data_IF_942813887064
#
_entry.id   IF_942813887064
#
_cell.length_a   1.000
_cell.length_b   1.000
_cell.length_c   1.000
_cell.angle_alpha   90.00
_cell.angle_beta   90.00
_cell.angle_gamma   90.00
#
_symmetry.space_group_name_H-M   'P 1'
#
loop_
_entity.id
_entity.type
_entity.pdbx_description
1 polymer ?
#
# COMPACT_ATOMS: atom_id res chain seq x y z
N UNK A 1 -7.01 -44.78 -18.12
CA UNK A 1 -6.68 -43.71 -17.13
C UNK A 1 -5.34 -44.81 -16.36
N UNK A 2 -3.96 -44.41 -15.65
CA UNK A 2 -3.10 -45.33 -15.05
C UNK A 2 -3.82 -45.28 -13.92
N UNK A 3 -3.82 -46.37 -13.18
CA UNK A 3 -4.07 -46.66 -11.91
C UNK A 3 -2.83 -45.39 -11.30
N UNK A 4 -2.69 -44.80 -10.28
CA UNK A 4 -2.10 -43.99 -9.16
C UNK A 4 -1.72 -44.90 -7.90
N UNK A 5 -0.97 -46.10 -8.74
CA UNK A 5 -1.07 -46.48 -7.21
C UNK A 5 -0.25 -45.92 -5.90
N UNK A 6 -0.58 -45.78 -4.56
CA UNK A 6 -0.36 -45.07 -3.93
C UNK A 6 1.03 -45.96 -3.42
N UNK A 7 1.97 -45.13 -3.07
CA UNK A 7 3.29 -45.42 -2.46
C UNK A 7 3.22 -46.04 -0.77
N UNK A 8 2.01 -45.48 -0.50
CA UNK A 8 1.88 -46.85 1.05
C UNK A 8 1.58 -47.91 0.60
N UNK A 9 0.60 -48.24 -0.25
CA UNK A 9 0.23 -49.79 -0.86
C UNK A 9 1.96 -50.26 -1.46
N UNK A 10 3.02 -49.62 -2.06
CA UNK A 10 4.25 -50.38 -1.93
C UNK A 10 4.99 -50.50 -0.60
N UNK A 11 4.84 -49.46 0.25
CA UNK A 11 5.92 -49.59 1.35
C UNK A 11 4.89 -50.75 2.33
N UNK A 12 3.41 -51.10 2.16
CA UNK A 12 3.36 -52.23 2.60
C UNK A 12 3.17 -53.68 1.98
N UNK A 13 3.26 -53.76 0.72
CA UNK A 13 4.26 -54.78 0.20
C UNK A 13 5.39 -55.37 0.36
N UNK A 14 6.17 -54.20 0.51
CA UNK A 14 7.92 -54.50 1.14
C UNK A 14 7.83 -54.87 2.53
N UNK A 15 6.86 -54.74 3.27
CA UNK A 15 7.09 -54.75 4.63
C UNK A 15 5.95 -56.29 5.10
N UNK A 16 5.36 -56.83 4.27
CA UNK A 16 4.81 -58.15 3.93
C UNK A 16 5.79 -58.97 3.21
N UNK A 17 6.67 -58.66 2.32
CA UNK A 17 7.91 -59.52 2.08
C UNK A 17 8.96 -59.70 2.69
N UNK A 18 9.28 -58.93 3.52
CA UNK A 18 9.95 -58.72 4.90
C UNK A 18 9.65 -59.94 6.34
N UNK A 19 8.25 -59.65 6.29
CA UNK A 19 7.78 -60.49 7.34
C UNK A 19 7.13 -61.97 6.93
N UNK A 20 7.40 -62.34 5.77
CA UNK A 20 6.79 -63.47 5.32
C UNK A 20 7.70 -63.85 3.86
N UNK A 21 8.97 -64.82 4.16
CA UNK A 21 10.40 -64.86 3.61
C UNK A 21 9.35 -65.50 2.19
N UNK A 22 8.22 -66.74 2.46
CA UNK A 22 7.26 -67.49 1.58
C UNK A 22 6.80 -66.87 0.38
N UNK A 23 6.37 -65.20 0.60
CA UNK A 23 5.79 -64.61 -0.32
C UNK A 23 6.61 -64.16 -1.01
N UNK A 24 6.55 -64.36 -2.36
CA UNK A 24 7.22 -64.17 -4.04
C UNK A 24 6.68 -62.59 -4.07
N UNK A 25 7.44 -62.03 -4.65
CA UNK A 25 7.25 -60.94 -5.59
C UNK A 25 6.27 -60.32 -6.03
N UNK A 26 5.97 -61.66 -6.74
CA UNK A 26 4.77 -61.02 -8.01
C UNK A 26 3.02 -61.86 -6.51
N UNK A 27 3.77 -62.55 -5.62
CA UNK A 27 2.33 -63.07 -5.04
C UNK A 27 1.93 -61.55 -3.86
N UNK A 28 3.18 -60.59 -3.70
CA UNK A 28 2.99 -59.61 -2.96
C UNK A 28 2.32 -58.34 -3.82
N UNK A 29 2.99 -58.15 -5.32
CA UNK A 29 2.17 -57.09 -6.20
C UNK A 29 1.12 -57.59 -6.34
N UNK A 30 0.88 -58.66 -6.63
CA UNK A 30 -1.04 -59.25 -7.10
C UNK A 30 -1.54 -59.11 -5.58
N UNK A 31 -1.12 -59.16 -4.41
CA UNK A 31 -1.73 -59.22 -3.27
C UNK A 31 -2.19 -58.22 -2.57
N UNK A 32 -1.73 -57.05 -3.08
CA UNK A 32 -0.93 -55.24 -2.44
C UNK A 32 -1.79 -53.99 -3.26
N UNK A 33 -1.91 -54.92 -4.76
CA UNK A 33 -2.85 -54.02 -6.16
C UNK A 33 -1.61 -53.06 -6.50
N UNK A 34 -0.53 -53.47 -6.44
CA UNK A 34 0.92 -52.96 -7.12
C UNK A 34 1.80 -53.22 -7.78
N UNK A 35 2.13 -52.52 -9.22
CA UNK A 35 2.92 -52.82 -9.79
C UNK A 35 3.84 -53.74 -9.36
N UNK A 36 4.22 -54.91 -10.37
CA UNK A 36 5.46 -55.57 -10.12
C UNK A 36 6.87 -54.68 -10.05
N UNK A 37 6.87 -53.89 -10.98
CA UNK A 37 8.18 -53.01 -11.58
C UNK A 37 8.49 -52.40 -10.47
N UNK A 38 7.56 -51.44 -10.16
CA UNK A 38 7.32 -50.52 -9.47
C UNK A 38 8.27 -51.14 -7.67
N UNK A 39 7.19 -52.08 -7.53
CA UNK A 39 7.47 -53.14 -6.21
C UNK A 39 9.39 -53.67 -6.04
N UNK A 40 9.35 -54.20 -7.23
CA UNK A 40 11.01 -54.82 -7.70
C UNK A 40 11.84 -53.65 -7.50
N UNK A 41 11.94 -52.41 -7.86
CA UNK A 41 12.75 -50.77 -7.50
C UNK A 41 12.76 -50.37 -6.42
N UNK A 42 11.76 -50.66 -5.63
CA UNK A 42 11.91 -50.62 -3.92
C UNK A 42 12.33 -51.60 -3.20
N UNK A 43 12.24 -52.60 -4.00
CA UNK A 43 13.04 -54.16 -2.94
C UNK A 43 15.08 -53.30 -3.10
N UNK A 44 14.92 -53.45 -4.56
CA UNK A 44 16.15 -52.73 -5.02
C UNK A 44 16.72 -51.90 -4.26
N UNK A 45 16.14 -50.78 -3.37
CA UNK A 45 16.43 -49.71 -2.90
C UNK A 45 16.46 -48.42 -3.49
N UNK A 46 15.79 -48.60 -4.78
CA UNK A 46 15.43 -47.68 -6.01
C UNK A 46 14.40 -47.00 -4.93
N UNK A 47 15.09 -45.49 -5.34
CA UNK A 47 13.91 -44.71 -3.91
C UNK A 47 12.42 -44.45 -5.02
N UNK A 48 11.35 -43.99 -4.47
CA UNK A 48 10.63 -43.18 -5.46
C UNK A 48 10.81 -42.18 -6.07
N UNK A 49 10.38 -42.05 -7.60
CA UNK A 49 10.38 -40.61 -8.13
C UNK A 49 10.04 -39.51 -7.30
N UNK A 50 8.96 -39.46 -6.29
CA UNK A 50 8.46 -38.44 -5.53
C UNK A 50 9.17 -38.45 -4.16
N UNK A 51 10.37 -38.77 -3.89
CA UNK A 51 10.91 -39.20 -2.95
C UNK A 51 12.27 -38.50 -3.28
N UNK A 52 12.15 -38.33 -5.16
CA UNK A 52 13.97 -38.74 -5.24
C UNK A 52 14.29 -37.05 -5.50
N UNK A 53 15.40 -36.48 -4.71
CA UNK A 53 16.18 -35.14 -4.85
C UNK A 53 17.02 -35.24 -5.71
N UNK A 54 16.65 -34.72 -6.93
CA UNK A 54 17.27 -34.53 -8.07
C UNK A 54 19.06 -34.40 -7.61
N UNK A 55 19.98 -35.03 -7.95
CA UNK A 55 21.53 -34.59 -7.58
C UNK A 55 21.87 -33.09 -8.44
N UNK A 56 20.86 -32.62 -9.17
CA UNK A 56 21.40 -31.39 -9.49
C UNK A 56 20.64 -29.79 -8.77
N UNK A 57 20.11 -30.27 -8.01
CA UNK A 57 19.89 -29.36 -6.77
C UNK A 57 21.28 -28.87 -6.03
N UNK A 58 21.22 -27.22 -6.42
CA UNK A 58 22.23 -26.86 -6.14
C UNK A 58 22.55 -26.18 -4.43
N UNK A 59 21.04 -25.85 -3.99
CA UNK A 59 20.95 -25.84 -2.41
C UNK A 59 19.81 -26.78 -1.60
N UNK A 60 20.36 -26.96 -0.76
CA UNK A 60 19.67 -28.33 0.30
C UNK A 60 18.42 -27.27 0.82
N UNK A 61 17.48 -28.31 1.29
CA UNK A 61 15.87 -28.03 1.90
C UNK A 61 16.38 -27.24 2.75
N UNK A 62 17.22 -27.04 3.54
CA UNK A 62 17.71 -26.54 5.26
C UNK A 62 18.16 -24.62 4.08
N UNK A 63 18.63 -24.87 3.17
CA UNK A 63 19.08 -23.44 3.16
C UNK A 63 17.98 -22.60 1.77
N UNK A 64 17.18 -23.48 1.32
CA UNK A 64 15.84 -23.32 0.74
C UNK A 64 14.55 -22.54 1.81
N UNK A 65 14.77 -23.32 2.61
CA UNK A 65 13.87 -22.97 3.78
C UNK A 65 13.92 -21.40 4.73
N UNK A 66 15.89 -20.84 4.35
CA UNK A 66 16.25 -20.21 4.99
C UNK A 66 16.10 -18.71 3.79
N UNK A 67 15.83 -19.37 2.68
CA UNK A 67 15.35 -18.04 1.68
C UNK A 67 14.13 -17.20 2.08
N UNK A 68 13.35 -18.27 1.93
CA UNK A 68 11.74 -18.68 2.20
C UNK A 68 11.30 -17.37 3.20
N UNK A 69 11.93 -17.84 4.70
CA UNK A 69 12.01 -17.10 5.67
C UNK A 69 12.25 -15.56 5.80
N UNK A 70 13.44 -15.75 4.59
CA UNK A 70 13.93 -14.28 4.79
C UNK A 70 12.98 -13.41 3.86
N UNK A 71 12.78 -14.30 2.42
CA UNK A 71 11.77 -13.58 2.00
C UNK A 71 10.04 -13.56 2.29
N UNK A 72 9.33 -13.97 3.34
CA UNK A 72 8.71 -13.71 4.17
C UNK A 72 8.38 -13.08 4.61
N UNK A 73 9.99 -12.74 5.20
CA UNK A 73 10.15 -11.55 6.48
C UNK A 73 10.52 -9.83 6.11
N UNK A 74 10.87 -10.05 4.36
CA UNK A 74 11.26 -8.65 3.81
C UNK A 74 9.75 -8.32 3.13
N UNK A 75 8.74 -9.08 3.04
CA UNK A 75 7.57 -9.12 2.77
C UNK A 75 6.93 -8.68 3.45
N UNK A 76 6.82 -8.94 4.33
CA UNK A 76 6.12 -8.84 5.97
C UNK A 76 6.15 -7.10 6.57
N UNK A 77 7.51 -6.72 5.89
CA UNK A 77 8.12 -5.19 6.16
C UNK A 77 8.04 -4.30 5.29
N UNK A 78 7.33 -4.78 3.57
CA UNK A 78 6.80 -4.25 2.77
C UNK A 78 8.03 -4.08 1.68
N UNK A 79 8.61 -5.06 1.77
CA UNK A 79 10.24 -5.26 0.88
C UNK A 79 10.23 -6.02 0.12
N UNK A 80 8.84 -6.77 -0.30
CA UNK A 80 9.63 -8.32 -1.26
C UNK A 80 10.35 -7.64 -2.10
N UNK A 81 11.01 -9.00 -2.37
CA UNK A 81 11.99 -9.05 -3.25
C UNK A 81 11.62 -9.41 -4.90
N UNK A 82 12.61 -8.84 -5.63
CA UNK A 82 12.67 -9.34 -7.04
C UNK A 82 13.07 -10.85 -7.20
N UNK A 83 12.44 -10.63 -8.34
CA UNK A 83 13.25 -12.88 -8.51
C UNK A 83 14.77 -12.55 -8.93
N UNK A 84 15.41 -11.47 -8.98
CA UNK A 84 16.69 -11.29 -9.24
C UNK A 84 17.00 -11.17 -7.79
N UNK A 85 16.70 -11.02 -6.77
CA UNK A 85 16.91 -10.52 -5.76
C UNK A 85 16.97 -12.67 -4.99
N UNK A 86 16.15 -12.82 -5.30
CA UNK A 86 15.69 -14.25 -4.92
C UNK A 86 16.83 -15.13 -5.32
N UNK A 87 17.94 -15.15 -6.46
CA UNK A 87 18.23 -15.39 -7.33
C UNK A 87 19.61 -15.24 -6.51
N UNK A 88 20.21 -13.82 -5.91
CA UNK A 88 21.53 -13.29 -5.42
C UNK A 88 21.41 -13.61 -4.30
N UNK A 89 20.15 -14.03 -3.35
CA UNK A 89 20.09 -14.82 -2.18
C UNK A 89 20.93 -15.79 -2.14
N UNK A 90 20.30 -16.62 -3.41
CA UNK A 90 20.66 -18.36 -3.20
C UNK A 90 22.24 -18.13 -3.86
N UNK A 91 22.40 -17.52 -5.16
CA UNK A 91 24.28 -17.11 -5.18
C UNK A 91 25.05 -17.01 -3.95
N UNK A 92 24.35 -16.09 -3.23
CA UNK A 92 25.57 -15.84 -2.09
C UNK A 92 25.74 -17.01 -0.84
N UNK A 93 24.87 -17.52 -0.78
CA UNK A 93 24.67 -19.03 0.25
C UNK A 93 25.67 -20.17 -0.93
N UNK A 94 25.94 -20.05 -1.78
CA UNK A 94 26.39 -20.74 -2.89
C UNK A 94 27.75 -20.42 -2.92
N UNK A 95 27.77 -19.06 -2.86
CA UNK A 95 29.36 -18.60 -3.02
C UNK A 95 30.17 -18.69 -1.48
N UNK A 96 29.60 -18.66 -0.22
CA UNK A 96 29.98 -18.94 1.41
C UNK A 96 30.75 -20.66 1.17
N UNK A 97 30.17 -21.27 -0.02
CA UNK A 97 31.35 -22.87 -0.06
C UNK A 97 31.66 -22.98 -1.63
N UNK A 98 32.02 -21.45 -2.12
CA UNK A 98 32.77 -22.08 -3.53
C UNK A 98 32.02 -22.74 -4.56
N UNK A 99 30.53 -22.77 -4.37
CA UNK A 99 29.39 -23.61 -5.15
C UNK A 99 29.30 -22.71 -6.72
N UNK A 100 29.18 -23.16 -7.53
CA UNK A 100 28.74 -22.41 -9.22
C UNK A 100 27.21 -21.62 -8.81
N UNK A 101 26.95 -20.52 -9.51
CA UNK A 101 25.61 -19.93 -9.03
C UNK A 101 24.11 -20.68 -9.49
N UNK A 102 23.46 -20.41 -9.30
CA UNK A 102 22.04 -20.96 -9.68
C UNK A 102 21.91 -20.59 -11.31
N UNK A 103 20.93 -21.09 -11.74
CA UNK A 103 20.75 -20.91 -13.17
C UNK A 103 19.73 -20.06 -13.62
N UNK A 104 19.51 -19.10 -14.70
CA UNK A 104 18.76 -18.10 -15.05
C UNK A 104 17.09 -18.43 -14.72
N UNK A 105 16.84 -19.54 -14.28
CA UNK A 105 15.45 -20.15 -14.01
C UNK A 105 15.10 -20.62 -12.78
N UNK A 106 16.52 -20.76 -11.80
CA UNK A 106 16.00 -21.36 -10.63
C UNK A 106 15.12 -20.44 -9.94
N UNK A 107 14.97 -19.08 -9.54
CA UNK A 107 14.02 -18.28 -8.85
C UNK A 107 12.36 -18.78 -9.31
N UNK A 108 12.52 -18.94 -10.33
CA UNK A 108 10.84 -18.92 -10.81
C UNK A 108 10.51 -20.55 -10.32
N UNK A 109 11.43 -21.50 -10.70
CA UNK A 109 11.27 -22.75 -10.35
C UNK A 109 10.78 -22.82 -8.91
N UNK A 110 12.17 -22.25 -7.65
CA UNK A 110 12.26 -22.25 -6.58
C UNK A 110 10.73 -21.21 -5.38
N UNK A 111 10.41 -20.52 -6.68
CA UNK A 111 8.44 -19.94 -5.96
C UNK A 111 7.64 -21.26 -6.32
N UNK A 112 7.64 -21.39 -7.45
CA UNK A 112 6.82 -22.75 -7.91
C UNK A 112 6.99 -24.14 -7.07
N UNK A 113 7.79 -24.14 -6.18
CA UNK A 113 8.68 -25.39 -5.26
C UNK A 113 7.46 -25.12 -4.26
N UNK A 114 7.47 -23.71 -3.88
CA UNK A 114 7.42 -23.48 -2.18
C UNK A 114 6.23 -22.96 -2.22
N UNK A 115 5.17 -23.46 -1.70
CA UNK A 115 3.27 -23.02 -1.88
C UNK A 115 2.93 -21.91 -1.16
N UNK A 116 4.03 -21.44 -0.09
CA UNK A 116 3.86 -20.85 0.42
C UNK A 116 4.30 -19.03 -0.37
N UNK A 117 5.15 -19.25 -1.49
CA UNK A 117 5.75 -18.05 -2.02
C UNK A 117 4.72 -18.06 -3.18
N UNK A 118 4.47 -16.82 -3.57
CA UNK A 118 3.96 -16.59 -5.20
C UNK A 118 4.38 -15.12 -5.85
N UNK A 119 4.65 -15.22 -7.05
CA UNK A 119 4.85 -14.44 -7.82
C UNK A 119 3.42 -12.96 -7.79
N UNK A 120 3.61 -11.85 -8.01
CA UNK A 120 2.81 -10.84 -7.95
C UNK A 120 3.68 -9.62 -8.70
N UNK A 121 2.73 -8.47 -9.53
CA UNK A 121 3.34 -7.26 -9.67
C UNK A 121 2.75 -6.31 -8.38
N UNK A 122 3.99 -5.98 -7.74
CA UNK A 122 3.90 -4.75 -6.59
C UNK A 122 3.17 -3.46 -7.37
N UNK A 123 2.94 -2.40 -6.52
CA UNK A 123 2.57 -1.51 -6.56
C UNK A 123 3.61 -0.68 -6.08
N UNK A 124 3.97 0.65 -6.56
CA UNK A 124 4.72 1.34 -5.83
C UNK A 124 4.17 2.26 -4.58
N UNK A 125 4.75 2.17 -3.34
CA UNK A 125 3.69 2.14 -2.26
C UNK A 125 4.37 3.48 -1.74
N UNK A 126 4.20 4.54 -1.22
CA UNK A 126 5.33 5.82 -0.84
C UNK A 126 5.44 5.37 0.80
N UNK A 127 6.49 5.26 1.30
CA UNK A 127 7.17 5.34 2.36
C UNK A 127 6.70 5.91 3.80
N UNK A 128 5.96 7.00 3.26
CA UNK A 128 5.40 8.13 4.85
C UNK A 128 3.88 7.21 4.60
N UNK A 129 3.47 6.79 3.84
CA UNK A 129 1.91 5.99 3.86
C UNK A 129 2.13 4.89 4.60
N UNK A 130 3.18 3.87 4.95
CA UNK A 130 3.42 2.82 5.02
C UNK A 130 3.62 3.10 6.66
N UNK A 131 4.52 4.34 7.27
CA UNK A 131 4.97 4.47 8.27
C UNK A 131 3.42 4.96 9.39
N UNK A 132 2.33 5.75 8.45
CA UNK A 132 1.09 5.87 9.54
C UNK A 132 0.20 4.94 9.44
N UNK A 133 0.13 3.89 8.93
CA UNK A 133 -0.17 2.92 8.96
C UNK A 133 -0.20 1.83 10.40
N UNK A 134 0.42 2.91 11.22
CA UNK A 134 0.56 1.82 12.70
C UNK A 134 -1.02 1.89 13.17
N UNK A 135 -1.14 0.04 13.57
CA UNK A 135 -3.36 0.14 14.05
C UNK A 135 -3.10 0.79 15.40
N UNK A 136 -2.27 1.07 16.07
CA UNK A 136 -2.59 2.21 17.28
C UNK A 136 -3.04 3.69 16.85
N UNK A 137 -2.13 4.14 15.79
CA UNK A 137 -2.68 5.47 15.71
C UNK A 137 -3.90 5.21 14.82
N UNK A 138 -4.30 3.88 13.87
CA UNK A 138 -5.93 4.31 13.58
C UNK A 138 -6.79 4.10 14.23
N UNK A 139 -6.45 3.40 15.58
CA UNK A 139 -7.58 2.41 16.86
C UNK A 139 -7.45 4.32 17.60
N UNK A 140 -6.50 4.94 18.25
CA UNK A 140 -6.77 5.96 18.75
C UNK A 140 -7.86 7.15 18.22
N UNK A 141 -7.37 7.00 17.05
CA UNK A 141 -8.45 8.02 15.88
C UNK A 141 -9.68 7.37 16.12
N UNK A 142 -10.21 6.18 15.57
CA UNK A 142 -11.80 5.74 16.14
C UNK A 142 -12.23 6.13 17.74
N UNK A 143 -11.01 5.70 18.70
CA UNK A 143 -11.81 6.27 20.18
C UNK A 143 -12.05 7.72 19.74
N UNK A 144 -11.38 8.66 19.18
CA UNK A 144 -11.42 10.00 19.53
C UNK A 144 -12.95 10.24 18.61
N UNK A 145 -13.05 9.80 17.35
CA UNK A 145 -14.65 9.78 16.64
C UNK A 145 -15.50 9.25 17.31
N UNK A 146 -15.27 8.41 18.39
CA UNK A 146 -16.31 7.16 18.72
C UNK A 146 -16.79 8.39 20.05
N UNK A 147 -15.69 8.98 20.68
CA UNK A 147 -16.27 9.82 22.10
C UNK A 147 -16.70 11.20 21.61
N UNK A 148 -15.94 11.99 20.27
CA UNK A 148 -16.68 13.23 19.82
C UNK A 148 -18.48 12.62 19.51
N UNK A 149 -18.73 11.56 19.09
CA UNK A 149 -20.10 11.46 18.76
C UNK A 149 -20.70 11.07 19.55
N UNK A 150 -20.34 10.48 20.78
CA UNK A 150 -20.93 9.98 22.37
C UNK A 150 -21.38 11.58 22.91
N UNK A 151 -19.78 11.94 22.58
CA UNK A 151 -20.08 13.75 23.86
C UNK A 151 -21.52 14.51 23.19
N UNK A 152 -21.09 14.32 22.32
CA UNK A 152 -22.24 15.69 21.56
C UNK A 152 -23.41 15.24 20.77
N UNK A 153 -23.57 13.43 20.77
CA UNK A 153 -24.94 12.98 20.60
C UNK A 153 -25.55 12.80 19.38
N UNK A 154 -24.00 13.07 18.11
CA UNK A 154 -24.04 13.06 16.79
C UNK A 154 -24.69 11.54 15.88
N UNK A 155 -25.57 12.01 15.14
CA UNK A 155 -26.44 11.12 14.32
C UNK A 155 -25.59 10.39 13.30
N UNK A 156 -25.83 9.55 12.45
CA UNK A 156 -25.26 8.99 11.07
C UNK A 156 -25.97 9.96 10.09
N UNK A 157 -26.83 10.58 10.24
CA UNK A 157 -27.03 11.64 9.05
C UNK A 157 -26.85 13.08 9.47
N UNK A 158 -25.82 13.06 10.79
CA UNK A 158 -25.38 14.68 10.94
C UNK A 158 -23.90 14.30 10.44
N UNK A 159 -23.34 12.69 10.13
CA UNK A 159 -21.98 12.19 10.53
C UNK A 159 -21.27 12.49 8.47
N UNK A 160 -20.87 13.40 8.43
CA UNK A 160 -20.57 14.05 6.86
C UNK A 160 -18.83 13.49 6.79
N UNK A 161 -18.49 13.13 5.67
CA UNK A 161 -17.19 12.92 5.22
C UNK A 161 -17.04 14.41 3.91
N UNK A 162 -15.76 15.14 4.15
CA UNK A 162 -15.49 16.14 2.93
C UNK A 162 -14.39 16.13 2.60
N UNK A 163 -14.03 15.82 1.02
CA UNK A 163 -12.90 15.81 0.29
C UNK A 163 -12.74 16.65 -0.88
N UNK A 164 -11.33 17.03 -1.49
CA UNK A 164 -11.60 17.49 -2.55
C UNK A 164 -10.95 16.16 -3.64
N UNK A 165 -11.05 16.83 -4.96
CA UNK A 165 -10.86 15.57 -5.99
C UNK A 165 -10.48 16.61 -7.00
N UNK A 166 -9.49 16.35 -8.09
CA UNK A 166 -9.53 17.00 -9.47
C UNK A 166 -9.56 16.35 -10.55
N UNK A 167 -10.11 17.09 -11.58
CA UNK A 167 -10.53 16.60 -12.77
C UNK A 167 -9.24 17.16 -13.45
N UNK A 168 -8.19 16.74 -14.20
CA UNK A 168 -8.02 16.80 -15.72
C UNK A 168 -9.17 16.96 -16.71
N UNK A 169 -9.80 18.02 -17.37
CA UNK A 169 -10.69 18.48 -18.70
C UNK A 169 -9.99 17.12 -19.83
N UNK A 170 -10.32 16.31 -20.14
CA UNK A 170 -10.24 15.65 -21.77
C UNK A 170 -9.22 14.04 -21.67
N UNK A 171 -9.11 13.84 -20.05
CA UNK A 171 -8.30 12.67 -19.58
C UNK A 171 -9.36 11.37 -20.18
N UNK A 172 -8.95 10.58 -20.85
CA UNK A 172 -9.28 9.29 -20.72
C UNK A 172 -9.18 8.17 -19.70
N UNK A 173 -9.82 7.64 -19.18
CA UNK A 173 -9.33 6.39 -18.21
C UNK A 173 -8.66 5.24 -19.12
N UNK A 174 -7.54 4.66 -18.74
CA UNK A 174 -6.93 3.78 -18.67
C UNK A 174 -7.94 2.32 -18.88
N UNK A 175 -7.87 1.69 -19.98
CA UNK A 175 -8.57 0.59 -20.37
C UNK A 175 -8.12 -0.60 -21.70
N UNK A 176 -8.81 -1.68 -21.48
CA UNK A 176 -8.29 -2.41 -22.29
C UNK A 176 -9.26 -2.45 -23.55
N UNK A 177 -8.71 -2.19 -25.11
CA UNK A 177 -9.57 -2.26 -26.12
C UNK A 177 -9.06 -2.78 -26.70
N UNK A 178 -9.91 -2.90 -28.17
CA UNK A 178 -10.28 -4.15 -29.06
C UNK A 178 -9.31 -3.06 -30.08
N UNK A 179 -8.87 -3.99 -30.83
CA UNK A 179 -7.38 -3.24 -32.15
C UNK A 179 -7.22 -4.84 -32.86
N UNK A 180 -6.85 -4.20 -34.13
CA UNK A 180 -6.87 -4.95 -35.70
C UNK A 180 -5.55 -6.52 -35.29
N UNK A 181 -5.67 -7.38 -35.30
CA UNK A 181 -5.15 -8.47 -35.01
C UNK A 181 -3.46 -8.66 -35.12
N UNK A 182 -3.51 -7.97 -36.46
CA UNK A 182 -1.81 -7.26 -36.95
C UNK A 182 -1.38 -6.38 -36.11
N UNK A 183 -1.88 -5.41 -35.44
CA UNK A 183 -1.43 -4.30 -34.95
C UNK A 183 -0.51 -4.55 -33.93
N UNK A 184 0.84 -4.44 -34.38
CA UNK A 184 2.05 -4.56 -32.99
C UNK A 184 2.16 -3.56 -32.18
N UNK A 185 2.32 -4.10 -30.47
CA UNK A 185 2.64 -3.09 -29.33
C UNK A 185 1.60 -2.92 -28.70
N UNK A 186 1.12 -1.99 -27.57
CA UNK A 186 -0.20 -1.10 -26.83
C UNK A 186 -0.68 -0.30 -28.10
N UNK A 187 -2.03 -0.37 -27.82
CA UNK A 187 -2.43 0.88 -28.88
C UNK A 187 -2.22 2.08 -27.64
N UNK A 188 -2.05 3.22 -28.56
CA UNK A 188 -1.94 4.84 -28.33
C UNK A 188 -3.84 5.26 -28.67
N UNK A 189 -3.96 5.47 -27.42
CA UNK A 189 -5.44 6.71 -27.69
C UNK A 189 -5.05 7.93 -27.73
N UNK A 190 -5.49 8.46 -28.68
CA UNK A 190 -5.46 9.90 -28.92
C UNK A 190 -6.13 10.67 -27.52
N UNK A 191 -5.72 11.35 -26.59
CA UNK A 191 -6.24 12.05 -25.63
C UNK A 191 -6.71 13.64 -26.33
N UNK A 192 -7.69 14.17 -25.68
CA UNK A 192 -7.78 15.53 -25.86
C UNK A 192 -7.13 16.73 -25.51
N UNK A 193 -6.71 17.56 -26.69
CA UNK A 193 -6.04 18.32 -26.31
C UNK A 193 -5.72 19.41 -25.22
N UNK A 194 -7.07 19.71 -24.25
CA UNK A 194 -7.41 20.43 -23.07
C UNK A 194 -6.97 19.53 -22.08
N UNK A 195 -6.28 20.14 -20.98
CA UNK A 195 -5.72 19.94 -20.21
C UNK A 195 -6.11 20.93 -18.63
N UNK A 196 -6.62 21.71 -18.47
CA UNK A 196 -7.25 22.59 -17.72
C UNK A 196 -7.72 21.71 -16.60
N UNK A 197 -7.26 22.28 -15.19
CA UNK A 197 -7.63 21.71 -14.07
C UNK A 197 -8.83 21.87 -13.88
N UNK A 198 -9.81 21.33 -12.89
CA UNK A 198 -11.25 21.72 -12.44
C UNK A 198 -10.88 20.62 -10.57
N UNK A 199 -11.04 21.40 -9.98
CA UNK A 199 -11.29 21.25 -8.74
C UNK A 199 -12.85 20.85 -8.28
N UNK A 200 -13.46 19.76 -7.86
CA UNK A 200 -14.33 19.14 -7.24
C UNK A 200 -14.01 19.15 -5.44
N UNK A 201 -15.03 19.85 -4.90
CA UNK A 201 -15.16 19.76 -3.57
C UNK A 201 -16.61 18.76 -2.93
N UNK A 202 -16.94 17.92 -2.35
CA UNK A 202 -17.91 17.04 -2.23
C UNK A 202 -18.01 16.85 -0.81
N UNK A 203 -18.67 16.66 0.07
CA UNK A 203 -19.54 15.97 1.18
C UNK A 203 -20.51 15.23 0.64
N UNK A 204 -20.42 14.01 1.59
CA UNK A 204 -21.37 12.95 1.52
C UNK A 204 -21.49 12.43 3.47
N UNK A 205 -22.74 12.13 3.59
CA UNK A 205 -23.01 11.35 4.84
C UNK A 205 -22.93 10.50 5.14
N UNK A 206 -23.11 9.36 6.08
CA UNK A 206 -23.44 8.35 6.44
C UNK A 206 -24.87 7.23 5.72
N UNK A 207 -25.60 8.57 5.87
CA UNK A 207 -26.91 7.72 5.87
C UNK A 207 -26.95 7.84 3.80
N UNK A 208 -26.12 7.89 3.45
CA UNK A 208 -26.03 7.69 1.88
C UNK A 208 -26.12 9.17 1.03
N UNK A 209 -26.28 10.23 1.69
CA UNK A 209 -26.60 11.47 0.74
C UNK A 209 -25.32 12.08 0.46
N UNK A 210 -25.25 12.52 -0.69
CA UNK A 210 -24.40 13.88 -1.23
C UNK A 210 -25.06 15.25 -1.46
N UNK A 211 -24.04 16.35 -0.85
CA UNK A 211 -24.66 17.64 -1.26
C UNK A 211 -24.63 17.82 -2.59
N UNK A 212 -24.69 19.11 -2.83
CA UNK A 212 -24.70 19.58 -4.21
C UNK A 212 -23.03 19.91 -4.25
N UNK A 213 -22.33 19.44 -5.62
CA UNK A 213 -21.06 19.67 -5.40
C UNK A 213 -20.49 21.03 -5.28
N UNK A 214 -19.38 21.49 -4.98
CA UNK A 214 -18.77 22.89 -5.08
C UNK A 214 -17.51 22.81 -6.33
N UNK A 215 -17.58 23.27 -7.32
CA UNK A 215 -16.96 22.99 -8.48
C UNK A 215 -15.81 24.30 -8.51
N UNK A 216 -14.81 24.09 -8.65
CA UNK A 216 -13.64 25.10 -8.74
C UNK A 216 -12.72 24.77 -10.53
N UNK A 217 -12.97 26.15 -11.07
CA UNK A 217 -12.64 25.94 -12.19
C UNK A 217 -11.75 27.22 -12.69
N UNK A 218 -10.11 27.13 -13.11
CA UNK A 218 -9.41 27.96 -13.46
C UNK A 218 -9.64 29.14 -14.27
N UNK A 219 -9.81 30.36 -13.83
CA UNK A 219 -10.01 31.20 -14.26
C UNK A 219 -10.04 32.81 -13.40
N UNK A 220 -10.44 33.67 -14.10
CA UNK A 220 -10.53 35.20 -13.09
C UNK A 220 -12.48 35.31 -13.00
N UNK A 221 -13.05 34.72 -13.56
CA UNK A 221 -14.42 35.16 -14.06
C UNK A 221 -15.17 33.64 -15.03
N UNK A 222 -16.33 34.14 -13.72
CA UNK A 222 -17.23 32.77 -14.44
C UNK A 222 -18.19 33.56 -16.08
N UNK A 223 -18.11 32.14 -16.83
CA UNK A 223 -19.33 32.52 -17.59
C UNK A 223 -20.78 32.53 -18.05
N UNK A 224 -21.29 33.04 -18.39
CA UNK A 224 -23.16 32.85 -18.08
C UNK A 224 -23.46 31.20 -18.70
N UNK A 225 -22.44 31.22 -20.14
CA UNK A 225 -22.79 29.71 -20.62
C UNK A 225 -22.67 28.49 -19.61
N UNK A 226 -21.70 28.46 -18.86
CA UNK A 226 -21.31 27.29 -18.29
C UNK A 226 -22.87 27.21 -17.28
N UNK A 227 -23.61 27.68 -16.97
CA UNK A 227 -25.13 27.60 -16.42
C UNK A 227 -26.58 27.39 -17.50
N UNK A 228 -26.34 28.31 -18.50
CA UNK A 228 -27.70 28.06 -19.14
C UNK A 228 -27.70 26.90 -20.25
N UNK A 229 -25.86 26.47 -20.51
CA UNK A 229 -26.34 25.53 -21.59
C UNK A 229 -26.46 23.90 -21.53
N UNK A 230 -26.10 24.01 -20.03
CA UNK A 230 -25.69 22.52 -19.48
C UNK A 230 -26.82 22.38 -18.54
N UNK A 231 -27.96 22.71 -18.35
CA UNK A 231 -28.80 22.27 -17.58
C UNK A 231 -28.76 21.37 -16.22
N UNK A 232 -27.70 22.23 -15.15
CA UNK A 232 -26.96 21.89 -14.23
C UNK A 232 -27.80 22.37 -13.47
N UNK A 233 -28.09 21.31 -12.13
CA UNK A 233 -28.99 21.73 -10.97
C UNK A 233 -28.70 23.22 -10.41
N UNK A 234 -29.67 24.19 -9.97
CA UNK A 234 -29.23 25.86 -9.71
C UNK A 234 -28.98 25.73 -8.25
N UNK A 235 -28.74 24.54 -7.26
CA UNK A 235 -28.06 24.62 -6.15
C UNK A 235 -26.57 24.01 -6.30
N UNK A 236 -25.99 23.62 -7.25
CA UNK A 236 -24.67 23.45 -7.24
C UNK A 236 -23.80 24.90 -7.28
N UNK A 237 -22.54 24.19 -6.67
CA UNK A 237 -22.00 26.04 -6.55
C UNK A 237 -20.37 25.69 -7.66
N UNK A 238 -20.58 26.81 -8.24
CA UNK A 238 -19.23 26.95 -9.48
C UNK A 238 -18.71 27.86 -8.73
N UNK A 239 -17.48 28.14 -8.64
CA UNK A 239 -16.23 29.22 -8.25
C UNK A 239 -14.87 29.29 -9.28
N UNK A 240 -14.45 30.46 -9.59
CA UNK A 240 -12.96 30.23 -9.75
C UNK A 240 -12.22 31.00 -9.29
N UNK A 241 -10.74 30.38 -9.23
CA UNK A 241 -9.58 30.48 -9.02
C UNK A 241 -8.44 30.46 -10.13
N UNK A 242 -7.05 31.16 -9.93
CA UNK A 242 -6.45 31.50 -10.91
C UNK A 242 -5.49 30.46 -11.92
N UNK A 243 -5.88 29.05 -10.80
CA UNK A 243 -5.29 28.03 -11.34
C UNK A 243 -6.42 26.74 -11.48
N UNK A 244 -7.54 26.93 -10.63
CA UNK A 244 -8.32 25.76 -10.31
C UNK A 244 -8.38 24.98 -8.89
N UNK A 245 -7.61 25.41 -8.18
CA UNK A 245 -7.22 24.97 -6.95
C UNK A 245 -7.92 25.90 -5.84
N UNK A 246 -8.01 25.21 -4.90
CA UNK A 246 -8.73 25.96 -3.39
C UNK A 246 -7.52 26.33 -2.75
N UNK A 247 -8.13 27.40 -2.34
CA UNK A 247 -7.39 28.34 -1.32
C UNK A 247 -8.12 28.37 0.11
N UNK A 248 -7.82 29.39 0.89
CA UNK A 248 -8.51 29.05 2.27
C UNK A 248 -9.97 30.43 2.36
N UNK A 249 -9.96 31.45 1.18
CA UNK A 249 -10.85 31.88 1.02
C UNK A 249 -12.31 30.92 0.37
N UNK A 250 -12.02 30.04 -0.81
CA UNK A 250 -12.82 29.41 -1.42
C UNK A 250 -12.86 27.95 -0.10
N UNK A 251 -12.25 27.64 0.49
CA UNK A 251 -12.36 26.71 1.55
C UNK A 251 -13.18 27.01 2.73
N UNK A 252 -13.77 28.43 3.14
CA UNK A 252 -14.34 29.23 3.83
C UNK A 252 -15.54 29.20 2.99
N UNK A 253 -15.80 29.37 2.11
CA UNK A 253 -17.12 29.61 1.04
C UNK A 253 -17.84 28.67 0.57
N UNK A 254 -16.85 27.18 0.90
CA UNK A 254 -17.54 25.71 0.63
C UNK A 254 -18.05 25.55 2.14
N UNK A 255 -17.32 25.29 2.86
CA UNK A 255 -17.96 25.46 4.53
C UNK A 255 -19.59 26.05 4.64
N UNK A 256 -19.17 27.63 4.15
CA UNK A 256 -21.02 28.28 3.73
C UNK A 256 -21.98 27.58 2.73
N UNK A 257 -21.13 26.94 2.07
CA UNK A 257 -22.75 26.39 1.17
C UNK A 257 -22.91 24.94 1.49
N UNK A 258 -21.61 24.07 2.73
CA UNK A 258 -22.13 22.73 2.84
C UNK A 258 -23.14 23.16 4.44
N UNK A 259 -23.28 24.15 5.14
CA UNK A 259 -24.11 24.48 5.84
C UNK A 259 -25.27 24.81 5.28
N UNK A 260 -25.43 26.02 4.76
CA UNK A 260 -26.65 26.21 3.78
C UNK A 260 -27.50 24.68 3.63
N UNK A 261 -26.59 23.85 2.99
CA UNK A 261 -27.12 22.66 2.05
C UNK A 261 -27.59 21.39 3.36
N UNK A 262 -26.98 21.93 4.71
CA UNK A 262 -27.35 20.59 5.50
C UNK A 262 -27.55 21.15 7.01
N UNK A 263 -28.15 22.62 6.76
CA UNK A 263 -28.45 23.27 8.33
C UNK A 263 -30.41 22.78 8.09
N UNK A 264 -31.32 22.55 7.46
CA UNK A 264 -32.12 21.98 7.43
C UNK A 264 -32.65 20.59 7.41
N UNK A 265 -31.33 19.76 7.21
CA UNK A 265 -31.47 18.45 7.38
C UNK A 265 -31.09 17.83 8.39
N UNK A 266 -30.30 18.79 8.84
CA UNK A 266 -29.43 18.04 10.71
C UNK A 266 -31.15 17.83 11.33
N UNK A 267 -30.68 16.77 11.74
CA UNK A 267 -31.62 16.06 13.04
C UNK A 267 -30.98 16.29 14.44
N UNK A 268 -29.73 16.31 14.38
CA UNK A 268 -29.04 16.89 16.01
C UNK A 268 -28.44 18.39 15.91
N UNK A 269 -28.28 18.34 17.80
CA UNK A 269 -27.60 19.64 18.05
C UNK A 269 -26.26 20.36 16.94
N UNK A 270 -25.12 18.90 17.16
CA UNK A 270 -24.35 19.12 16.31
C UNK A 270 -23.88 18.25 15.02
N UNK A 271 -22.96 18.57 14.31
CA UNK A 271 -22.78 18.26 12.85
C UNK A 271 -20.90 17.57 13.03
N UNK A 272 -20.70 16.16 12.59
CA UNK A 272 -19.56 15.84 12.61
C UNK A 272 -19.02 15.64 11.61
N UNK A 273 -18.23 16.32 10.88
CA UNK A 273 -17.37 16.61 9.62
C UNK A 273 -16.21 16.31 9.44
N UNK A 274 -16.07 14.80 8.83
CA UNK A 274 -14.65 14.00 8.86
C UNK A 274 -13.84 14.80 7.66
N UNK A 275 -12.65 15.34 8.12
CA UNK A 275 -11.29 16.10 7.17
C UNK A 275 -10.22 15.59 7.18
N UNK A 276 -9.35 15.72 5.91
CA UNK A 276 -7.71 15.34 6.18
C UNK A 276 -7.00 16.86 6.84
N UNK A 277 -6.05 16.93 6.90
CA UNK A 277 -5.01 17.68 7.73
C UNK A 277 -4.45 18.42 6.56
N UNK A 278 -5.06 19.07 5.51
CA UNK A 278 -5.02 19.82 4.05
C UNK A 278 -5.02 21.27 5.21
N UNK A 279 -4.06 22.22 5.00
CA UNK A 279 -4.06 23.61 5.87
C UNK A 279 -4.86 24.62 5.22
N UNK A 280 -5.95 24.48 3.67
CA UNK A 280 -7.06 25.19 3.74
C UNK A 280 -8.20 25.00 4.47
N UNK A 281 -8.14 23.73 5.40
CA UNK A 281 -9.51 23.45 6.31
C UNK A 281 -9.25 23.53 7.57
N UNK A 282 -8.09 24.25 8.19
CA UNK A 282 -7.58 24.71 9.26
C UNK A 282 -7.22 26.46 9.52
N UNK A 283 -7.52 27.40 8.65
CA UNK A 283 -7.63 28.42 9.00
C UNK A 283 -8.36 29.31 10.00
N UNK A 284 -7.91 30.31 10.99
CA UNK A 284 -8.56 30.25 11.72
C UNK A 284 -10.28 30.94 11.46
N UNK A 285 -10.53 31.44 10.65
CA UNK A 285 -11.81 31.86 10.19
C UNK A 285 -12.93 30.48 9.54
N UNK A 286 -12.29 29.27 9.36
CA UNK A 286 -12.76 28.18 9.09
C UNK A 286 -13.14 27.60 9.84
N UNK A 287 -12.41 27.46 11.40
CA UNK A 287 -12.28 26.87 12.32
C UNK A 287 -13.49 27.27 13.40
N UNK A 288 -13.03 28.99 13.43
CA UNK A 288 -14.22 29.86 13.93
C UNK A 288 -16.00 29.49 13.49
N UNK A 289 -16.14 28.98 11.78
CA UNK A 289 -17.31 29.14 11.61
C UNK A 289 -18.06 28.08 11.92
N UNK A 290 -16.80 27.33 12.28
CA UNK A 290 -17.26 25.61 12.36
C UNK A 290 -18.02 25.71 13.77
N UNK A 291 -17.42 26.27 14.93
CA UNK A 291 -17.45 26.87 15.87
C UNK A 291 -18.66 27.04 16.69
N UNK A 292 -18.76 28.16 15.92
CA UNK A 292 -20.35 28.79 15.96
C UNK A 292 -21.71 28.27 15.39
N UNK A 293 -21.50 27.03 14.02
CA UNK A 293 -22.34 27.05 13.46
C UNK A 293 -22.74 24.96 14.59
N UNK A 294 -21.82 25.00 15.28
CA UNK A 294 -21.72 23.59 16.08
C UNK A 294 -21.34 22.02 14.81
N UNK A 295 -20.63 23.01 14.23
CA UNK A 295 -19.55 21.26 13.36
C UNK A 295 -18.52 21.26 14.19
N UNK A 296 -18.29 20.22 14.16
CA UNK A 296 -17.16 19.15 14.63
C UNK A 296 -16.17 18.65 13.74
N UNK A 297 -15.22 18.69 13.73
CA UNK A 297 -14.34 18.60 13.21
C UNK A 297 -12.97 17.60 13.32
N UNK A 298 -13.21 16.30 13.04
CA UNK A 298 -12.02 15.60 13.94
C UNK A 298 -11.18 15.36 12.58
N UNK A 299 -9.83 15.72 12.64
CA UNK A 299 -9.06 15.46 11.75
C UNK A 299 -8.30 14.06 11.58
N UNK A 300 -8.11 13.64 10.34
CA UNK A 300 -7.95 12.37 9.97
C UNK A 300 -5.74 12.24 10.00
N UNK A 301 -5.81 11.24 11.25
CA UNK A 301 -4.08 10.99 11.24
C UNK A 301 -3.30 10.90 9.42
N UNK A 302 -2.16 12.20 9.64
CA UNK A 302 -1.60 12.22 8.25
C UNK A 302 -1.42 10.88 7.34
N UNK A 303 -1.18 11.12 6.40
CA UNK A 303 -1.20 10.00 4.72
C UNK A 303 -1.99 9.25 5.17
N UNK A 304 -2.87 9.10 6.07
CA UNK A 304 -4.11 7.80 6.28
C UNK A 304 -5.42 8.13 5.41
N UNK A 305 -5.67 9.22 4.57
CA UNK A 305 -6.99 9.27 3.70
C UNK A 305 -7.24 7.79 2.26
N UNK A 306 -6.00 7.58 2.80
CA UNK A 306 -6.61 5.64 1.58
C UNK A 306 -7.14 4.35 2.64
N UNK A 307 -7.08 5.09 3.71
CA UNK A 307 -8.08 3.98 4.19
C UNK A 307 -9.17 4.47 4.90
N UNK A 308 -8.64 5.56 5.48
CA UNK A 308 -10.38 6.07 6.18
C UNK A 308 -11.35 7.03 6.16
N UNK A 309 -10.88 7.72 5.00
CA UNK A 309 -11.43 8.55 3.91
C UNK A 309 -12.74 7.87 3.06
N UNK A 310 -14.28 8.08 3.49
CA UNK A 310 -14.93 7.43 2.64
C UNK A 310 -15.21 8.20 0.98
N UNK A 311 -14.70 9.19 0.73
CA UNK A 311 -14.58 9.48 -0.60
C UNK A 311 -13.97 8.99 -1.42
N UNK A 312 -12.88 9.18 -0.94
CA UNK A 312 -11.60 8.17 -2.07
C UNK A 312 -11.75 6.65 -1.81
N UNK A 313 -12.01 6.26 -0.63
CA UNK A 313 -12.46 4.75 -0.77
C UNK A 313 -13.32 4.24 -1.82
N UNK A 314 -14.52 4.71 -1.63
CA UNK A 314 -15.57 4.32 -2.42
C UNK A 314 -16.35 5.00 -3.68
N UNK A 315 -16.02 6.39 -3.59
CA UNK A 315 -16.33 7.31 -4.35
C UNK A 315 -15.79 8.27 -5.77
N UNK A 316 -14.85 9.16 -5.23
CA UNK A 316 -13.73 9.38 -5.98
C UNK A 316 -13.29 8.02 -7.00
N UNK A 317 -12.95 7.23 -6.86
CA UNK A 317 -12.14 6.53 -8.26
C UNK A 317 -13.14 6.10 -8.78
N UNK A 318 -14.68 5.50 -8.64
CA UNK A 318 -15.74 5.43 -9.41
C UNK A 318 -16.59 6.71 -10.45
N UNK A 319 -16.48 7.86 -9.89
CA UNK A 319 -16.47 8.79 -10.56
C UNK A 319 -15.92 9.49 -11.47
N UNK A 320 -14.68 9.24 -11.32
CA UNK A 320 -13.20 9.48 -11.89
C UNK A 320 -13.59 8.88 -13.30
N UNK A 321 -13.83 7.18 -12.92
CA UNK A 321 -14.31 6.07 -14.23
C UNK A 321 -15.35 6.59 -14.91
N UNK A 322 -16.29 6.67 -14.43
CA UNK A 322 -17.24 7.02 -14.89
C UNK A 322 -17.54 8.66 -15.90
N UNK A 323 -16.68 9.50 -15.31
CA UNK A 323 -16.08 11.05 -16.14
C UNK A 323 -15.58 10.10 -17.12
N UNK A 324 -14.06 9.54 -16.85
CA UNK A 324 -13.54 9.10 -18.21
C UNK A 324 -14.25 8.66 -19.30
N UNK A 325 -15.12 8.03 -19.18
CA UNK A 325 -16.62 7.22 -20.48
C UNK A 325 -17.04 7.97 -20.70
N UNK A 326 -17.66 8.93 -20.21
CA UNK A 326 -18.47 10.00 -21.11
C UNK A 326 -17.36 11.05 -21.99
N UNK A 327 -16.05 11.14 -21.05
CA UNK A 327 -15.12 11.85 -22.31
C UNK A 327 -14.75 10.92 -23.21
N UNK A 328 -14.75 9.50 -23.30
CA UNK A 328 -14.49 8.73 -24.40
C UNK A 328 -15.16 9.12 -25.20
N UNK A 329 -16.90 8.98 -25.06
CA UNK A 329 -18.17 9.33 -25.78
C UNK A 329 -17.82 10.04 -26.51
N UNK A 330 -17.60 11.42 -25.66
CA UNK A 330 -17.14 12.70 -26.64
C UNK A 330 -16.50 12.65 -27.59
N UNK A 331 -15.25 11.97 -27.41
CA UNK A 331 -14.53 11.58 -28.20
C UNK A 331 -14.65 10.81 -29.62
N UNK A 332 -15.45 9.90 -29.46
CA UNK A 332 -16.26 8.90 -29.84
C UNK A 332 -16.87 9.80 -31.76
N UNK A 333 -17.74 10.80 -30.62
CA UNK A 333 -18.76 12.01 -31.54
C UNK A 333 -17.78 12.82 -32.17
N UNK A 334 -16.46 12.74 -32.15
CA UNK A 334 -15.47 13.83 -32.94
C UNK A 334 -15.29 15.11 -31.98
N UNK A 335 -15.53 14.83 -31.24
CA UNK A 335 -14.92 16.06 -29.94
C UNK A 335 -13.95 16.00 -29.58
N UNK A 336 -12.65 16.38 -30.06
CA UNK A 336 -11.66 16.11 -29.57
C UNK A 336 -11.09 17.01 -29.00
N UNK A 337 -12.17 18.26 -28.32
CA UNK A 337 -11.30 19.38 -27.61
C UNK A 337 -12.34 19.49 -26.68
N UNK A 338 -12.15 19.14 -25.18
CA UNK A 338 -13.13 19.22 -24.17
C UNK A 338 -12.84 20.56 -23.51
N UNK A 339 -13.64 21.29 -23.15
CA UNK A 339 -13.96 22.60 -22.90
C UNK A 339 -15.09 22.74 -21.62
N UNK A 340 -14.71 23.71 -20.53
CA UNK A 340 -16.03 23.94 -19.62
C UNK A 340 -17.47 23.01 -19.85
N UNK A 341 -17.51 23.64 -21.47
CA UNK A 341 -19.01 23.16 -21.51
C UNK A 341 -19.24 21.83 -21.64
N UNK A 342 -18.25 21.46 -22.25
CA UNK A 342 -18.67 19.78 -22.37
C UNK A 342 -17.96 18.98 -21.01
N UNK A 343 -17.20 19.87 -20.04
CA UNK A 343 -16.99 19.20 -18.61
C UNK A 343 -18.35 18.77 -18.06
N UNK A 344 -19.12 20.01 -17.93
CA UNK A 344 -20.37 19.95 -16.58
C UNK A 344 -21.21 19.16 -17.10
N UNK A 345 -21.60 18.63 -18.82
CA UNK A 345 -22.70 17.42 -18.55
C UNK A 345 -21.90 16.55 -18.46
N UNK A 346 -20.56 16.15 -18.96
CA UNK A 346 -20.01 14.99 -19.03
C UNK A 346 -20.16 14.78 -17.27
N UNK A 347 -19.23 15.53 -16.35
CA UNK A 347 -19.70 15.29 -15.60
C UNK A 347 -20.38 15.16 -14.42
N UNK A 348 -21.54 16.00 -14.60
CA UNK A 348 -23.22 15.62 -14.45
C UNK A 348 -23.46 14.29 -14.65
N UNK A 349 -23.68 13.75 -15.59
CA UNK A 349 -23.53 12.35 -16.10
C UNK A 349 -23.11 11.33 -15.09
N UNK A 350 -21.98 11.89 -14.97
CA UNK A 350 -20.79 10.97 -14.34
C UNK A 350 -21.43 10.61 -12.57
N UNK A 351 -21.66 11.91 -11.93
CA UNK A 351 -22.11 12.13 -10.30
C UNK A 351 -23.12 11.24 -10.46
N UNK A 352 -24.49 11.72 -11.31
CA UNK A 352 -25.67 11.04 -11.17
C UNK A 352 -25.58 9.53 -11.05
N UNK A 353 -24.87 9.08 -11.76
CA UNK A 353 -24.67 7.75 -12.23
C UNK A 353 -23.79 7.29 -10.75
N UNK A 354 -22.78 7.29 -9.88
CA UNK A 354 -22.04 7.42 -9.18
C UNK A 354 -21.87 7.45 -7.61
N UNK A 355 -22.54 8.81 -7.33
CA UNK A 355 -23.07 9.26 -6.17
C UNK A 355 -24.42 8.70 -5.93
N UNK A 356 -24.11 7.82 -5.38
CA UNK A 356 -25.53 6.93 -4.99
C UNK A 356 -25.33 6.41 -3.71
N UNK A 357 -26.87 6.53 -3.08
CA UNK A 357 -27.13 5.85 -1.65
C UNK A 357 -26.24 5.14 -1.43
N UNK A 358 -26.32 3.79 -1.82
CA UNK A 358 -25.63 2.52 -2.21
C UNK A 358 -23.81 2.45 -2.23
N UNK A 359 -23.56 3.74 -2.82
CA UNK A 359 -22.12 3.81 -3.27
C UNK A 359 -21.56 4.25 -1.74
N UNK A 360 -22.23 5.47 -1.40
CA UNK A 360 -21.95 6.28 -0.36
C UNK A 360 -21.98 5.67 1.07
N UNK A 361 -23.12 4.92 0.83
CA UNK A 361 -23.01 4.02 2.52
C UNK A 361 -21.54 2.74 2.68
N UNK A 362 -21.72 2.37 1.25
CA UNK A 362 -20.80 1.30 1.19
C UNK A 362 -19.07 1.91 1.54
N UNK A 363 -19.26 3.30 0.98
CA UNK A 363 -17.99 4.16 0.96
C UNK A 363 -17.51 4.05 2.76
N UNK A 364 -18.53 4.44 3.80
CA UNK A 364 -18.64 4.73 4.83
C UNK A 364 -18.15 2.87 5.87
N UNK A 365 -18.67 2.11 5.07
CA UNK A 365 -18.41 1.06 5.52
C UNK A 365 -17.15 0.57 5.23
N UNK A 366 -16.71 1.16 4.08
CA UNK A 366 -15.32 0.25 4.03
C UNK A 366 -14.21 0.95 4.68
N UNK A 367 -14.35 2.52 5.40
CA UNK A 367 -13.76 3.30 6.26
C UNK A 367 -14.26 2.81 7.68
N UNK A 368 -14.47 1.84 7.87
CA UNK A 368 -14.69 1.44 9.11
C UNK A 368 -15.58 2.44 10.18
N UNK A 369 -16.15 3.56 9.73
CA UNK A 369 -16.84 4.50 10.13
C UNK A 369 -18.22 4.36 10.53
N UNK A 370 -19.02 3.60 9.49
CA UNK A 370 -20.56 3.27 9.86
C UNK A 370 -20.80 1.95 9.40
N UNK A 371 -20.91 0.67 10.23
CA UNK A 371 -21.05 0.68 11.64
C UNK A 371 -19.66 0.84 12.30
N UNK A 372 -19.52 1.61 13.31
CA UNK A 372 -18.09 2.00 13.60
C UNK A 372 -17.21 0.62 14.19
N UNK A 373 -16.23 0.10 13.11
CA UNK A 373 -15.29 -0.77 13.19
C UNK A 373 -13.90 -0.35 13.06
N UNK A 374 -13.12 -0.16 13.76
CA UNK A 374 -11.47 -0.27 13.54
C UNK A 374 -11.39 -0.92 12.88
N UNK A 375 -11.55 -2.44 13.29
CA UNK A 375 -10.92 -3.63 12.59
C UNK A 375 -10.85 -3.63 11.22
N UNK A 376 -12.24 -3.77 10.74
CA UNK A 376 -12.17 -3.62 8.87
C UNK A 376 -11.32 -2.98 8.92
N UNK A 377 -10.60 -2.02 9.14
CA UNK A 377 -9.95 -1.15 8.29
C UNK A 377 -8.16 -2.36 8.77
N UNK A 378 -7.83 -2.22 9.77
CA UNK A 378 -6.59 -2.48 10.84
C UNK A 378 -6.22 -4.03 10.01
N UNK A 379 -7.31 -4.55 9.87
CA UNK A 379 -7.33 -5.96 9.54
C UNK A 379 -6.38 -5.98 7.56
N UNK A 380 -6.74 -4.34 7.23
CA UNK A 380 -6.49 -4.43 5.60
C UNK A 380 -5.12 -3.77 5.50
N UNK A 381 -4.60 -4.04 6.89
CA UNK A 381 -2.90 -2.89 6.46
C UNK A 381 -1.78 -4.56 6.21
N UNK A 382 -1.44 -3.77 4.59
CA UNK A 382 -0.52 -5.06 4.71
C UNK A 382 0.65 -4.83 4.68
N UNK A 383 0.84 -4.26 5.39
CA UNK A 383 2.62 -3.74 5.27
C UNK A 383 2.73 -3.29 6.91
N UNK A 384 3.61 -3.81 7.78
CA UNK A 384 4.06 -4.04 9.15
C UNK A 384 5.15 -3.17 9.48
N UNK A 385 5.45 -1.80 9.31
CA UNK A 385 7.48 -1.49 9.10
C UNK A 385 7.64 -1.74 10.14
N UNK A 386 8.16 -2.76 11.02
CA UNK A 386 8.98 -3.51 12.24
C UNK A 386 10.32 -2.90 11.87
N UNK A 387 10.96 -1.54 12.99
CA UNK A 387 12.32 -2.18 13.25
C UNK A 387 12.69 -3.00 13.81
N UNK A 388 13.55 -3.95 13.40
CA UNK A 388 14.06 -4.90 13.68
C UNK A 388 14.69 -4.37 15.92
N UNK A 389 13.49 -4.83 16.60
CA UNK A 389 14.21 -4.78 18.03
C UNK A 389 15.71 -5.42 17.55
N UNK A 390 16.58 -4.71 18.57
CA UNK A 390 17.79 -5.45 18.57
C UNK A 390 17.67 -6.56 19.62
N UNK A 391 17.75 -7.35 19.29
CA UNK A 391 17.96 -8.88 20.37
C UNK A 391 18.56 -8.38 21.64
N UNK A 392 18.17 -7.94 22.82
CA UNK A 392 18.48 -8.08 23.83
C UNK A 392 19.44 -8.70 24.46
N UNK A 393 20.53 -9.10 23.75
CA UNK A 393 21.64 -9.37 24.11
C UNK A 393 21.69 -9.00 25.70
N UNK A 394 21.88 -9.92 26.74
CA UNK A 394 22.01 -9.64 27.76
C UNK A 394 23.40 -8.61 28.16
N UNK A 395 23.68 -7.59 27.68
CA UNK A 395 24.87 -6.81 27.66
C UNK A 395 24.84 -6.39 29.31
N UNK A 396 26.15 -6.75 29.88
CA UNK A 396 26.82 -6.08 30.65
C UNK A 396 26.78 -4.48 30.36
N UNK A 397 26.95 -3.86 31.46
CA UNK A 397 27.18 -2.71 31.51
C UNK A 397 27.64 -1.83 30.51
N UNK A 398 27.33 -1.49 29.32
CA UNK A 398 27.31 -0.85 28.12
C UNK A 398 27.36 0.91 28.28
N UNK A 399 28.34 1.15 28.71
CA UNK A 399 27.84 3.09 28.99
C UNK A 399 28.03 3.51 27.49
N UNK A 400 26.75 4.44 27.61
CA UNK A 400 26.15 5.07 26.16
C UNK A 400 27.27 5.99 25.43
N UNK A 401 27.63 5.26 24.25
CA UNK A 401 28.28 6.01 23.37
C UNK A 401 27.93 7.76 23.06
N UNK A 402 28.72 8.65 24.04
CA UNK A 402 28.78 9.94 23.43
C UNK A 402 29.52 10.28 22.78
N UNK A 403 28.92 11.23 21.51
CA UNK A 403 29.54 11.55 20.20
C UNK A 403 30.96 12.96 20.58
N UNK A 404 32.04 12.53 21.04
CA UNK A 404 32.79 13.25 21.36
C UNK A 404 34.50 13.20 20.69
N UNK A 405 35.44 14.12 20.69
CA UNK A 405 36.29 13.85 19.85
C UNK A 405 37.94 13.38 20.91
N UNK A 406 38.22 12.27 20.30
CA UNK A 406 38.91 11.29 21.68
C UNK A 406 40.17 11.66 21.75
N UNK A 407 40.58 12.23 23.20
CA UNK A 407 41.83 12.81 23.37
C UNK A 407 43.02 11.78 23.48
N UNK A 408 43.36 10.89 23.39
CA UNK A 408 44.12 9.86 23.63
C UNK A 408 44.26 8.58 22.55
N UNK A 409 45.07 7.63 22.04
CA UNK A 409 45.33 7.19 21.19
C UNK A 409 44.36 6.01 22.09
N UNK A 410 44.39 5.76 23.15
CA UNK A 410 43.39 4.33 23.18
C UNK A 410 41.94 5.21 23.03
N UNK A 411 41.23 6.19 23.44
CA UNK A 411 40.08 5.93 23.24
C UNK A 411 39.42 6.39 21.49
N UNK A 412 40.47 6.73 20.94
CA UNK A 412 40.39 6.52 19.25
C UNK A 412 40.63 5.17 19.12
N UNK A 413 41.08 4.43 19.27
CA UNK A 413 40.84 2.69 19.53
C UNK A 413 39.58 2.43 19.78
N UNK A 414 39.25 2.50 20.95
CA UNK A 414 37.64 2.00 21.48
C UNK A 414 36.93 2.80 19.97
N UNK A 415 36.52 3.78 19.78
CA UNK A 415 35.84 4.63 18.94
C UNK A 415 36.03 3.69 17.64
N UNK A 416 36.90 3.24 17.04
CA UNK A 416 37.22 2.29 15.79
C UNK A 416 36.31 0.87 16.20
N UNK A 417 36.61 0.56 17.12
CA UNK A 417 35.81 -0.65 17.75
C UNK A 417 34.64 -0.47 17.76
N UNK A 418 34.07 0.66 18.03
CA UNK A 418 33.00 0.44 18.36
C UNK A 418 31.99 0.79 16.69
N UNK A 419 32.51 1.40 15.85
CA UNK A 419 31.97 1.59 14.84
C UNK A 419 32.10 0.43 13.58
N UNK A 420 33.51 0.08 14.09
CA UNK A 420 33.82 -1.43 13.24
C UNK A 420 32.56 -2.23 14.07
N UNK A 421 32.03 -2.57 14.78
CA UNK A 421 30.92 -2.88 15.28
C UNK A 421 29.49 -2.78 15.36
N UNK A 422 29.35 -1.42 15.32
CA UNK A 422 28.30 -0.70 14.80
C UNK A 422 27.58 -0.91 13.19
N UNK A 423 29.05 -1.11 12.34
CA UNK A 423 29.12 -1.28 11.05
C UNK A 423 28.88 -2.42 10.61
N UNK A 424 29.41 -3.77 11.37
CA UNK A 424 29.27 -4.95 11.01
C UNK A 424 27.65 -5.51 11.62
N UNK A 425 26.98 -4.76 12.48
CA UNK A 425 25.42 -4.86 13.20
C UNK A 425 24.34 -4.39 12.50
N UNK A 426 24.43 -3.09 12.02
CA UNK A 426 23.55 -2.73 11.04
C UNK A 426 24.13 -1.62 9.85
N UNK A 427 23.66 -2.62 8.48
CA UNK A 427 23.50 -2.77 7.30
C UNK A 427 22.70 -1.26 6.78
N UNK A 428 21.86 -0.77 7.94
CA UNK A 428 20.84 0.25 8.01
C UNK A 428 20.71 0.88 8.94
N UNK A 429 21.89 1.61 9.49
CA UNK A 429 22.28 2.57 10.33
C UNK A 429 21.78 3.71 9.57
N UNK A 430 21.57 4.84 10.14
CA UNK A 430 21.64 6.53 9.13
C UNK A 430 22.74 6.71 8.98
N UNK A 431 23.05 7.02 7.82
CA UNK A 431 24.42 7.44 6.93
C UNK A 431 25.29 8.50 8.49
N UNK A 432 23.94 9.48 8.75
CA UNK A 432 24.80 10.58 9.67
C UNK A 432 25.40 10.06 11.23
N UNK A 433 24.81 8.91 11.39
CA UNK A 433 24.97 8.55 12.52
C UNK A 433 26.82 8.17 12.00
N UNK A 434 26.97 7.27 11.19
CA UNK A 434 28.01 6.82 10.82
C UNK A 434 29.23 7.78 10.60
N UNK A 435 28.73 9.14 9.79
CA UNK A 435 29.42 10.13 9.71
C UNK A 435 30.06 11.10 10.16
N UNK A 436 29.09 11.58 11.46
CA UNK A 436 29.54 11.69 13.07
C UNK A 436 30.61 11.05 13.45
N UNK A 437 30.21 9.84 13.86
CA UNK A 437 31.45 8.92 14.32
C UNK A 437 32.88 9.09 13.57
N UNK A 438 33.03 9.10 12.39
CA UNK A 438 33.60 9.04 11.38
C UNK A 438 34.75 10.91 11.63
N UNK A 439 33.57 11.59 11.52
CA UNK A 439 34.09 13.05 11.83
C UNK A 439 34.91 13.47 13.27
N UNK A 440 34.17 12.67 14.07
CA UNK A 440 35.08 12.84 15.38
C UNK A 440 36.27 12.03 15.47
N UNK A 441 36.43 10.67 14.85
CA UNK A 441 37.32 9.80 15.08
C UNK A 441 38.80 10.76 14.21
N UNK A 442 38.46 11.02 13.26
CA UNK A 442 39.81 12.60 11.88
C UNK A 442 39.54 13.36 12.56
N UNK A 443 39.07 13.95 13.72
CA UNK A 443 39.86 15.11 14.38
C UNK A 443 40.59 15.00 15.45
N UNK A 444 39.99 13.90 16.49
CA UNK A 444 40.98 12.95 17.37
C UNK A 444 42.16 12.47 16.77
N UNK A 445 42.64 11.83 15.41
CA UNK A 445 43.93 11.21 15.07
C UNK A 445 44.48 12.65 14.81
N UNK A 446 44.20 14.30 13.76
CA UNK A 446 44.69 15.08 13.80
C UNK A 446 45.40 15.85 15.29
N UNK A 447 44.47 15.54 15.81
CA UNK A 447 44.86 16.59 17.67
C UNK A 447 46.38 15.52 17.50
N UNK A 448 46.40 14.15 17.93
CA UNK A 448 47.37 13.13 18.62
C UNK A 448 48.47 13.06 17.37
N UNK A 449 48.74 13.60 16.01
CA UNK A 449 49.32 13.60 15.24
C UNK A 449 50.16 15.39 15.13
N UNK A 450 48.98 16.16 15.89
CA UNK A 450 49.78 17.73 16.30
C UNK A 450 50.40 17.28 17.33
N UNK A 451 50.03 17.00 18.13
CA UNK A 451 50.78 16.99 19.72
C UNK A 451 51.97 16.22 19.74
N UNK A 452 52.46 15.23 18.92
CA UNK A 452 53.66 14.59 17.89
C UNK A 452 54.51 15.43 17.44
N UNK A 453 54.19 16.22 16.65
CA UNK A 453 54.56 17.48 16.05
C UNK A 453 55.74 18.59 16.86
N UNK A 454 54.43 18.80 17.85
CA UNK A 454 55.43 19.82 19.10
C UNK A 454 56.22 19.08 20.61
N UNK A 455 56.03 17.45 20.27
CA UNK A 455 57.14 17.18 21.08
C UNK A 455 58.57 16.92 20.42
N UNK A 456 58.83 17.29 19.52
CA UNK A 456 59.89 17.06 18.67
C UNK A 456 61.13 17.91 18.67
#
# INVERSE_FOLDING_TARGET
MPQLYSECQILLALQALRNNPKLGLRGAARLYQVNYWALRRRQNGIQSRRDWIPKSRKLSDVEEQIIVQFILDLDSRGFPPRLRGVEEMANRLLADRDASPVGKRWAMNFVKRHKELKTRFFRKYDYQRAKCEDPTIIRNWFGLVQNTIAKYGIRSDDTWNFDETGFMMGVIASGMVVTGAERRGKPKSVQPGNREWITVIQAINAEGQAIPPFIIGAGQYHRANWYRENNLPDDWAIATSPNGWTDNELGLEWLKHFNRCTANRSTGPYGLLILDGHESHHSVDFERYCQENKITTPCMPPHSPHLLQPLDIGCFGVLKKAYGREIEHLIRCSITHVSKTEFFPAFYAAFQATMTERNIKAAFKGAGLVPLDPEHVVSKLDVQLRTPTPVEEETGPSTPWVSKTPKTVLEAGSQSEYLAKRIRRHHSSSPESVLEALKSLSKGTKAVMHERKEGK
#
